data_IF_065096182429
#
_entry.id   IF_065096182429
#
_cell.length_a   1.000
_cell.length_b   1.000
_cell.length_c   1.000
_cell.angle_alpha   90.00
_cell.angle_beta   90.00
_cell.angle_gamma   90.00
#
_symmetry.space_group_name_H-M   'P 1'
#
loop_
_entity.id
_entity.type
_entity.pdbx_description
1 polymer ?
#
# COMPACT_ATOMS: atom_id res chain seq x y z
N UNK A 1 -2.44 -18.56 -8.17
CA UNK A 1 -2.36 -19.47 -6.85
C UNK A 1 -1.66 -20.68 -6.09
N UNK A 2 -1.49 -21.83 -6.62
CA UNK A 2 -0.70 -23.06 -6.11
C UNK A 2 0.93 -22.56 -6.56
N UNK A 3 1.13 -21.94 -7.97
CA UNK A 3 2.73 -21.17 -8.24
C UNK A 3 3.27 -20.16 -7.54
N UNK A 4 2.23 -19.61 -6.21
CA UNK A 4 2.40 -18.54 -5.27
C UNK A 4 3.18 -19.17 -3.66
N UNK A 5 2.24 -20.06 -3.76
CA UNK A 5 2.40 -21.18 -2.58
C UNK A 5 3.57 -21.55 -2.51
N UNK A 6 3.89 -22.23 -3.60
CA UNK A 6 5.38 -23.17 -3.77
C UNK A 6 6.19 -22.49 -3.75
N UNK A 7 6.46 -21.47 -3.64
CA UNK A 7 7.80 -20.20 -4.01
C UNK A 7 7.75 -19.46 -2.89
N UNK A 8 6.90 -19.16 -2.13
CA UNK A 8 6.49 -17.45 -0.80
C UNK A 8 6.61 -18.63 0.58
N UNK A 9 5.96 -20.09 0.60
CA UNK A 9 5.90 -20.62 1.62
C UNK A 9 4.70 -19.76 3.23
N UNK A 10 3.81 -18.79 2.11
CA UNK A 10 3.00 -17.74 3.06
C UNK A 10 1.91 -18.67 3.37
N UNK A 11 0.80 -18.77 4.59
CA UNK A 11 0.08 -19.09 5.02
C UNK A 11 -1.27 -18.73 4.04
N UNK A 12 -1.95 -19.57 2.99
CA UNK A 12 -3.18 -19.03 2.56
C UNK A 12 -4.04 -18.53 3.27
N UNK A 13 -3.97 -18.48 4.65
CA UNK A 13 -5.07 -18.02 5.23
C UNK A 13 -4.95 -16.78 6.21
N UNK A 14 -3.58 -16.41 6.12
CA UNK A 14 -2.57 -15.27 6.28
C UNK A 14 -2.77 -13.94 5.04
N UNK A 15 -2.46 -14.58 4.36
CA UNK A 15 -2.79 -13.81 2.94
C UNK A 15 -4.71 -13.42 2.79
N UNK A 16 -5.29 -14.10 3.03
CA UNK A 16 -7.09 -13.73 2.55
C UNK A 16 -6.78 -12.86 3.57
N UNK A 17 -6.51 -12.76 5.00
CA UNK A 17 -7.53 -12.04 6.36
C UNK A 17 -6.61 -10.63 6.47
N UNK A 18 -5.52 -10.62 5.62
CA UNK A 18 -4.92 -9.06 5.44
C UNK A 18 -5.41 -8.17 4.47
N UNK A 19 -5.43 -9.49 2.94
CA UNK A 19 -6.52 -8.84 1.90
C UNK A 19 -7.83 -8.41 2.18
N UNK A 20 -8.36 -9.62 2.97
CA UNK A 20 -10.30 -9.31 3.74
C UNK A 20 -10.29 -7.44 4.73
N UNK A 21 -9.21 -7.63 5.63
CA UNK A 21 -8.68 -6.62 6.43
C UNK A 21 -8.74 -5.32 5.69
N UNK A 22 -7.79 -5.02 4.69
CA UNK A 22 -7.70 -3.95 3.58
C UNK A 22 -8.75 -3.72 2.79
N UNK A 23 -9.46 -4.50 2.13
CA UNK A 23 -10.61 -3.81 1.47
C UNK A 23 -12.13 -3.95 1.52
N UNK A 24 -12.72 -3.63 2.45
CA UNK A 24 -13.75 -3.86 2.47
C UNK A 24 -14.65 -3.18 1.28
N UNK A 25 -14.23 -1.88 0.96
CA UNK A 25 -14.46 -1.37 -0.41
C UNK A 25 -14.40 -1.93 -1.45
N UNK A 26 -13.46 -3.20 -1.62
CA UNK A 26 -13.40 -3.95 -2.95
C UNK A 26 -14.33 -5.25 -2.64
N UNK A 27 -14.66 -5.73 -1.37
CA UNK A 27 -15.59 -6.25 -1.32
C UNK A 27 -17.37 -5.80 -1.66
N UNK A 28 -16.98 -4.40 -1.19
CA UNK A 28 -18.75 -3.83 -1.33
C UNK A 28 -18.90 -3.56 -2.79
N UNK A 29 -18.05 -3.36 -3.95
CA UNK A 29 -17.83 -3.38 -5.11
C UNK A 29 -18.08 -4.71 -5.97
N UNK A 30 -17.25 -5.59 -5.36
CA UNK A 30 -17.68 -7.03 -5.96
C UNK A 30 -19.20 -7.66 -5.95
N UNK A 31 -19.74 -7.29 -4.62
CA UNK A 31 -21.09 -7.39 -4.42
C UNK A 31 -21.86 -6.53 -5.11
N UNK A 32 -21.52 -5.22 -5.13
CA UNK A 32 -22.68 -4.42 -5.95
C UNK A 32 -23.01 -4.70 -7.49
N UNK A 33 -21.74 -5.31 -8.20
CA UNK A 33 -21.42 -5.39 -9.60
C UNK A 33 -22.51 -6.27 -10.03
N UNK A 34 -23.37 -7.11 -9.25
CA UNK A 34 -24.17 -8.64 -9.84
C UNK A 34 -25.62 -7.47 -10.69
N UNK A 35 -25.39 -6.40 -9.46
CA UNK A 35 -27.22 -6.18 -8.90
C UNK A 35 -27.00 -4.38 -9.83
N UNK A 36 -25.50 -3.75 -10.31
CA UNK A 36 -25.45 -2.85 -10.94
C UNK A 36 -25.88 -2.61 -12.38
N UNK A 37 -25.03 -3.79 -12.81
CA UNK A 37 -24.42 -3.73 -14.42
C UNK A 37 -25.55 -4.67 -15.31
N UNK A 38 -26.30 -3.87 -16.36
CA UNK A 38 -27.11 -3.77 -17.23
C UNK A 38 -27.11 -5.14 -18.23
N UNK A 39 -27.77 -6.66 -18.39
CA UNK A 39 -27.56 -7.42 -19.24
C UNK A 39 -28.75 -8.63 -19.28
N UNK A 40 -28.09 -9.88 -19.66
CA UNK A 40 -29.21 -10.36 -19.48
C UNK A 40 -29.67 -11.02 -17.98
N UNK A 41 -30.71 -11.07 -17.86
CA UNK A 41 -31.25 -10.96 -16.66
C UNK A 41 -31.21 -12.79 -15.92
N UNK A 42 -30.02 -13.34 -15.06
CA UNK A 42 -30.22 -15.25 -15.01
C UNK A 42 -31.27 -15.27 -13.77
N UNK A 43 -31.12 -13.89 -12.81
CA UNK A 43 -31.46 -14.40 -11.45
C UNK A 43 -32.55 -13.05 -11.43
N UNK A 44 -33.63 -13.32 -10.32
CA UNK A 44 -34.71 -11.92 -10.11
C UNK A 44 -34.54 -11.90 -8.97
N UNK A 45 -34.53 -11.48 -7.45
CA UNK A 45 -34.58 -11.20 -6.66
C UNK A 45 -35.70 -10.53 -6.20
N UNK A 46 -36.83 -10.66 -5.70
CA UNK A 46 -37.97 -9.87 -5.89
C UNK A 46 -38.20 -9.69 -3.99
N UNK A 47 -37.50 -8.49 -3.39
CA UNK A 47 -37.97 -8.56 -1.88
C UNK A 47 -38.67 -7.19 -1.79
N UNK A 48 -40.03 -7.40 -2.21
CA UNK A 48 -40.95 -6.04 -2.07
C UNK A 48 -41.36 -5.27 -3.16
N UNK A 49 -41.25 -4.30 -2.97
CA UNK A 49 -40.69 -3.09 -4.08
C UNK A 49 -39.76 -2.88 -5.14
N UNK A 50 -38.46 -3.43 -3.76
CA UNK A 50 -37.19 -3.63 -5.22
C UNK A 50 -36.91 -4.88 -5.69
N UNK A 51 -36.59 -4.57 -7.16
CA UNK A 51 -36.15 -5.56 -8.08
C UNK A 51 -34.79 -6.03 -8.21
N UNK A 52 -34.01 -6.70 -7.38
CA UNK A 52 -32.46 -7.09 -7.96
C UNK A 52 -32.39 -8.00 -8.83
N UNK A 53 -32.28 -7.33 -10.71
CA UNK A 53 -31.72 -8.86 -11.18
C UNK A 53 -30.42 -8.67 -10.74
N UNK A 54 -29.69 -9.75 -10.71
CA UNK A 54 -28.93 -10.20 -11.00
C UNK A 54 -28.64 -10.94 -12.50
N UNK A 55 -27.38 -10.29 -13.09
CA UNK A 55 -27.13 -10.10 -14.34
C UNK A 55 -25.73 -11.02 -14.98
N UNK A 56 -26.00 -12.08 -15.46
CA UNK A 56 -24.63 -12.39 -16.19
C UNK A 56 -23.33 -12.01 -16.55
N UNK A 57 -23.62 -10.95 -16.69
CA UNK A 57 -22.31 -9.88 -16.90
C UNK A 57 -22.08 -9.74 -15.72
N UNK A 58 -22.50 -9.24 -14.63
CA UNK A 58 -22.63 -8.73 -13.35
C UNK A 58 -21.78 -9.31 -12.79
N UNK A 59 -22.04 -11.18 -12.79
CA UNK A 59 -21.20 -11.94 -11.75
C UNK A 59 -20.09 -12.25 -12.60
N UNK A 60 -19.60 -12.39 -14.30
CA UNK A 60 -18.26 -12.78 -14.56
C UNK A 60 -17.23 -11.32 -14.47
N UNK A 61 -17.91 -9.43 -14.17
CA UNK A 61 -17.26 -8.51 -13.71
C UNK A 61 -16.87 -9.19 -12.27
N UNK A 62 -17.55 -8.95 -11.68
CA UNK A 62 -17.51 -9.14 -10.00
C UNK A 62 -16.23 -10.13 -10.27
N UNK A 63 -16.56 -11.53 -10.90
CA UNK A 63 -15.25 -12.39 -10.48
C UNK A 63 -14.16 -12.01 -11.13
N UNK A 64 -13.98 -11.39 -12.32
CA UNK A 64 -12.72 -10.85 -12.86
C UNK A 64 -12.07 -9.39 -11.59
N UNK A 65 -13.02 -8.73 -11.45
CA UNK A 65 -12.34 -7.97 -10.47
C UNK A 65 -11.89 -8.17 -9.02
N UNK A 66 -12.58 -9.58 -8.58
CA UNK A 66 -11.94 -10.18 -7.71
C UNK A 66 -10.94 -10.66 -7.73
N UNK A 67 -10.42 -11.53 -8.65
CA UNK A 67 -9.40 -12.08 -9.14
C UNK A 67 -8.00 -11.30 -9.28
N UNK A 68 -8.25 -9.86 -9.98
CA UNK A 68 -7.47 -9.05 -10.62
C UNK A 68 -6.84 -8.49 -8.94
N UNK A 69 -8.29 -8.38 -8.17
CA UNK A 69 -8.02 -7.40 -6.97
C UNK A 69 -6.89 -8.42 -5.84
N UNK A 70 -7.44 -9.71 -5.51
CA UNK A 70 -6.28 -10.40 -5.74
C UNK A 70 -5.07 -10.87 -6.10
N UNK A 71 -4.96 -10.89 -7.03
CA UNK A 71 -3.54 -10.78 -7.87
C UNK A 71 -2.17 -9.69 -7.35
N UNK A 72 -3.25 -8.67 -7.63
CA UNK A 72 -2.36 -7.44 -7.37
C UNK A 72 -1.94 -7.07 -6.23
N UNK A 73 -3.36 -7.44 -4.67
CA UNK A 73 -2.73 -7.15 -3.67
C UNK A 73 -1.66 -8.18 -2.61
N UNK A 74 -1.46 -10.01 -3.60
CA UNK A 74 -0.27 -10.54 -3.11
C UNK A 74 0.67 -10.47 -3.95
N UNK A 75 0.96 -9.39 -5.06
CA UNK A 75 2.05 -9.15 -5.61
C UNK A 75 2.53 -8.26 -5.18
N UNK A 76 1.81 -6.82 -4.52
CA UNK A 76 2.05 -5.95 -3.75
C UNK A 76 2.47 -6.04 -2.21
N UNK A 77 2.13 -7.39 -1.25
CA UNK A 77 2.89 -7.27 -0.47
C UNK A 77 3.78 -8.61 -0.74
N UNK A 78 3.75 -9.40 -1.43
CA UNK A 78 5.27 -9.88 -1.60
C UNK A 78 6.13 -8.57 -2.13
N UNK A 79 5.94 -8.12 -3.00
CA UNK A 79 6.92 -7.12 -2.91
C UNK A 79 7.41 -6.08 -1.90
N UNK A 80 6.57 -6.16 -1.15
CA UNK A 80 6.84 -5.17 0.35
C UNK A 80 7.36 -5.95 1.07
N UNK A 81 7.33 -7.22 1.12
CA UNK A 81 7.93 -8.28 2.27
C UNK A 81 9.10 -8.65 1.81
N UNK A 82 9.83 -8.38 0.21
CA UNK A 82 10.93 -9.22 -0.50
C UNK A 82 11.42 -7.99 -0.66
N UNK A 83 11.45 -6.62 -0.93
CA UNK A 83 11.87 -5.81 -1.36
C UNK A 83 12.04 -4.64 -0.04
N UNK A 84 13.49 -4.62 0.49
CA UNK A 84 14.06 -3.13 1.21
C UNK A 84 13.67 -1.80 0.49
N UNK A 85 12.99 -0.69 0.91
CA UNK A 85 12.92 0.49 0.86
C UNK A 85 13.63 1.37 0.23
N UNK A 86 15.03 1.01 0.38
CA UNK A 86 16.25 1.43 -0.27
C UNK A 86 16.57 0.92 -1.62
N UNK A 87 15.61 -0.10 -2.11
CA UNK A 87 15.98 -0.86 -2.86
C UNK A 87 14.87 0.30 -4.09
N UNK A 88 13.96 -0.08 -3.59
CA UNK A 88 12.90 1.05 -4.37
C UNK A 88 12.98 2.83 -4.96
N UNK A 89 14.31 3.56 -4.07
CA UNK A 89 14.46 4.71 -3.76
C UNK A 89 15.43 4.73 -4.99
N UNK A 90 16.26 3.19 -5.21
CA UNK A 90 17.29 3.18 -6.56
C UNK A 90 16.82 2.25 -7.39
N UNK A 91 15.59 1.72 -7.73
CA UNK A 91 15.02 2.03 -8.67
C UNK A 91 14.27 2.95 -9.38
N UNK A 92 13.69 4.03 -8.40
CA UNK A 92 12.86 5.52 -8.84
C UNK A 92 14.44 5.90 -9.62
N UNK A 93 15.59 6.31 -9.11
CA UNK A 93 16.55 6.87 -9.56
C UNK A 93 16.98 6.47 -10.79
N UNK A 94 16.46 5.41 -11.32
CA UNK A 94 17.41 4.17 -12.34
C UNK A 94 15.94 4.96 -13.72
N UNK A 95 14.45 4.81 -13.06
CA UNK A 95 13.63 5.44 -13.53
C UNK A 95 13.64 6.91 -14.28
N UNK A 96 14.88 7.30 -13.93
CA UNK A 96 15.19 9.25 -14.22
C UNK A 96 13.87 9.84 -13.50
N UNK A 97 13.51 9.63 -12.64
CA UNK A 97 13.00 10.53 -11.47
C UNK A 97 14.02 11.64 -10.78
N UNK A 98 13.83 13.31 -11.07
CA UNK A 98 14.35 13.60 -10.60
C UNK A 98 15.40 13.29 -8.67
N UNK A 99 16.50 13.80 -8.91
CA UNK A 99 17.28 13.48 -7.78
C UNK A 99 16.73 14.23 -6.20
N UNK A 100 16.12 15.24 -6.33
CA UNK A 100 15.65 15.75 -5.66
C UNK A 100 14.64 15.13 -4.85
N UNK A 101 13.81 14.32 -5.98
CA UNK A 101 12.72 13.89 -5.18
C UNK A 101 13.01 12.33 -3.93
N UNK A 102 13.80 11.76 -5.35
CA UNK A 102 14.94 10.52 -4.61
C UNK A 102 15.77 10.91 -3.06
N UNK A 103 16.54 12.21 -2.48
CA UNK A 103 17.07 12.27 -1.96
C UNK A 103 15.66 12.67 -0.91
N UNK A 104 14.49 13.39 -0.84
CA UNK A 104 13.94 13.77 0.05
C UNK A 104 13.26 12.45 0.52
N UNK A 105 12.66 11.85 -0.49
CA UNK A 105 11.96 10.33 0.25
C UNK A 105 13.28 9.37 1.08
N UNK A 106 14.13 9.79 0.34
CA UNK A 106 15.29 8.55 1.55
C UNK A 106 15.42 9.61 3.05
N UNK A 107 15.24 10.86 2.99
CA UNK A 107 15.40 11.25 4.47
C UNK A 107 14.02 11.11 5.36
N UNK A 108 12.85 11.55 4.67
CA UNK A 108 11.54 10.95 4.91
C UNK A 108 11.73 9.38 5.44
N UNK A 109 11.94 8.49 4.91
CA UNK A 109 11.83 7.26 5.17
C UNK A 109 13.09 6.99 6.68
N UNK A 110 14.22 7.72 6.44
CA UNK A 110 15.51 7.58 7.78
C UNK A 110 14.89 8.17 8.56
N UNK A 111 13.86 9.21 8.78
CA UNK A 111 13.29 10.29 9.66
C UNK A 111 12.51 9.65 10.30
N UNK A 112 11.15 8.99 9.21
CA UNK A 112 10.17 8.39 9.99
C UNK A 112 9.97 7.80 11.50
N UNK A 113 11.42 7.05 11.47
CA UNK A 113 11.10 6.17 13.27
C UNK A 113 11.60 7.09 13.68
N UNK A 114 12.34 7.57 13.99
CA UNK A 114 13.30 9.10 14.50
C UNK A 114 11.84 9.99 15.23
N UNK A 115 11.06 10.06 14.23
CA UNK A 115 10.40 11.25 14.60
C UNK A 115 8.87 10.45 15.38
N UNK A 116 8.58 9.25 14.61
CA UNK A 116 7.84 7.48 15.67
C UNK A 116 8.28 8.07 16.88
N UNK A 117 9.50 7.53 17.13
CA UNK A 117 9.95 7.57 18.39
C UNK A 117 10.09 8.76 19.58
N UNK A 118 10.55 9.89 18.54
CA UNK A 118 10.01 11.19 19.13
C UNK A 118 8.69 11.67 20.03
N UNK A 119 7.74 11.01 18.85
CA UNK A 119 6.29 10.93 19.06
C UNK A 119 5.88 9.99 20.46
N UNK A 120 6.30 9.29 20.51
CA UNK A 120 5.82 8.04 21.30
C UNK A 120 6.78 8.25 22.91
N UNK A 121 7.93 8.80 22.62
CA UNK A 121 8.31 9.31 23.88
C UNK A 121 7.55 10.45 24.76
N UNK A 122 7.05 11.32 23.40
CA UNK A 122 5.80 12.76 23.87
C UNK A 122 4.92 12.34 24.30
N UNK A 123 4.51 11.30 23.98
CA UNK A 123 2.60 10.47 24.21
C UNK A 123 3.33 9.86 25.53
N UNK A 124 4.11 9.51 25.96
CA UNK A 124 4.39 8.50 27.39
C UNK A 124 4.32 9.27 28.24
N UNK A 125 5.35 10.50 28.25
CA UNK A 125 5.22 11.68 28.66
C UNK A 125 4.09 12.43 29.54
N UNK A 126 3.60 12.59 28.43
CA UNK A 126 1.95 13.45 28.75
C UNK A 126 1.17 12.10 29.06
N UNK A 127 1.22 11.04 28.97
CA UNK A 127 0.13 10.31 29.56
C UNK A 127 0.44 10.10 30.88
N UNK A 128 1.70 10.27 31.64
CA UNK A 128 2.00 10.69 32.62
C UNK A 128 1.56 11.94 33.44
N UNK A 129 1.25 12.94 32.99
CA UNK A 129 0.91 14.05 33.18
C UNK A 129 -0.85 14.19 33.56
N UNK A 130 -1.38 13.40 32.09
CA UNK A 130 -2.81 13.70 32.05
C UNK A 130 -3.83 12.28 32.60
N UNK A 131 -3.08 11.72 33.15
CA UNK A 131 -3.72 10.48 33.06
C UNK A 131 -4.72 10.00 31.79
N UNK A 132 -5.13 10.51 30.94
CA UNK A 132 -5.47 10.56 29.95
C UNK A 132 -6.98 10.26 30.01
N UNK A 133 -7.19 10.88 30.91
CA UNK A 133 -8.91 11.44 31.75
C UNK A 133 -9.39 12.92 31.06
N UNK A 134 -10.31 12.76 30.27
CA UNK A 134 -10.85 14.55 29.96
C UNK A 134 -12.19 14.33 28.83
N UNK A 135 -12.46 15.16 29.10
CA UNK A 135 -13.69 15.40 27.70
C UNK A 135 -12.76 15.43 26.24
N UNK A 136 -13.31 15.48 25.52
CA UNK A 136 -12.65 14.89 24.06
C UNK A 136 -12.37 16.05 23.36
N UNK A 137 -12.82 17.51 23.80
CA UNK A 137 -12.15 18.56 23.23
C UNK A 137 -10.97 18.96 23.79
N UNK A 138 -10.89 18.98 25.45
CA UNK A 138 -9.58 18.78 26.06
C UNK A 138 -8.36 17.45 25.15
N UNK A 139 -8.84 16.62 25.24
CA UNK A 139 -7.93 15.74 24.70
C UNK A 139 -7.30 16.08 23.10
N UNK A 140 -8.45 16.58 22.49
CA UNK A 140 -7.99 17.58 21.09
C UNK A 140 -6.75 18.42 21.17
N UNK A 141 -7.09 19.38 22.22
CA UNK A 141 -6.36 20.48 22.05
C UNK A 141 -5.05 20.02 22.40
N UNK A 142 -5.17 18.92 23.62
CA UNK A 142 -4.01 18.98 23.99
C UNK A 142 -2.87 17.56 23.02
N UNK A 143 -3.42 17.13 22.40
CA UNK A 143 -3.22 16.13 21.09
C UNK A 143 -2.53 17.49 19.91
N UNK A 144 -3.21 18.51 19.83
CA UNK A 144 -2.52 19.67 18.80
C UNK A 144 -1.51 19.97 19.57
N UNK A 145 -1.43 20.35 20.63
CA UNK A 145 0.02 20.54 21.74
C UNK A 145 0.96 19.68 21.21
N UNK A 146 0.97 18.67 21.31
CA UNK A 146 2.08 17.56 21.09
C UNK A 146 2.23 17.57 19.46
N UNK A 147 1.58 17.74 18.59
CA UNK A 147 2.09 18.12 17.10
C UNK A 147 2.39 19.35 16.99
N UNK A 148 2.13 20.69 17.54
CA UNK A 148 3.01 21.45 17.37
C UNK A 148 4.06 21.65 18.26
N UNK A 149 4.36 20.96 19.15
CA UNK A 149 5.66 20.62 19.78
C UNK A 149 7.02 20.00 18.84
N UNK A 150 6.25 18.95 18.44
CA UNK A 150 6.72 17.77 17.50
C UNK A 150 7.14 18.71 16.11
N UNK A 151 6.50 19.58 15.10
CA UNK A 151 6.32 20.18 14.37
C UNK A 151 8.00 21.00 14.40
N UNK A 152 8.03 22.05 15.75
CA UNK A 152 8.95 22.90 15.82
C UNK A 152 10.67 22.27 16.50
N UNK A 153 10.18 21.15 17.05
CA UNK A 153 11.59 20.41 17.35
C UNK A 153 12.43 19.71 16.16
N UNK A 154 11.26 19.71 15.11
CA UNK A 154 11.72 18.62 13.62
C UNK A 154 12.11 19.38 12.83
N UNK A 155 11.84 20.87 13.16
CA UNK A 155 12.05 21.59 12.21
C UNK A 155 13.57 22.33 12.69
N UNK A 156 13.88 22.54 13.75
CA UNK A 156 15.01 23.13 14.24
C UNK A 156 16.01 21.87 14.27
N UNK A 157 15.58 20.71 14.09
CA UNK A 157 16.64 19.62 13.84
C UNK A 157 16.33 19.43 12.38
N UNK A 158 15.65 19.60 11.24
CA UNK A 158 15.91 19.40 9.94
C UNK A 158 17.29 20.53 9.42
N UNK A 159 16.98 21.76 10.44
CA UNK A 159 18.04 22.90 9.83
C UNK A 159 19.76 22.53 10.58
N UNK A 160 20.30 22.21 11.86
CA UNK A 160 20.85 21.46 12.26
C UNK A 160 21.79 19.92 11.41
N UNK A 161 20.59 19.41 10.75
CA UNK A 161 21.33 18.45 9.71
C UNK A 161 21.40 19.03 8.44
N UNK A 162 20.93 19.96 7.97
CA UNK A 162 21.28 20.94 7.02
C UNK A 162 22.43 21.61 7.00
N UNK A 163 22.66 21.93 7.92
CA UNK A 163 24.05 22.79 8.25
C UNK A 163 25.08 21.56 8.24
N UNK A 164 24.87 20.49 8.85
CA UNK A 164 25.80 19.53 9.08
C UNK A 164 26.03 18.82 7.90
N UNK A 165 25.27 18.68 6.82
CA UNK A 165 25.47 18.33 5.41
C UNK A 165 26.19 19.18 4.73
N UNK A 166 26.20 20.69 4.59
CA UNK A 166 26.78 21.83 3.91
C UNK A 166 28.52 21.33 4.55
N UNK A 167 28.29 21.39 5.77
CA UNK A 167 29.78 21.54 6.57
C UNK A 167 30.40 19.84 5.86
N UNK A 168 29.94 18.83 5.50
CA UNK A 168 30.33 17.98 5.20
C UNK A 168 30.42 18.24 3.66
N UNK A 169 30.21 19.27 2.85
CA UNK A 169 30.64 19.13 1.15
C UNK A 169 28.92 18.64 0.53
N UNK A 170 28.26 18.49 0.99
CA UNK A 170 26.82 17.36 0.17
C UNK A 170 26.82 18.40 -0.81
N UNK A 171 27.09 17.53 -2.01
CA UNK A 171 26.59 17.87 -3.11
C UNK A 171 25.38 17.29 -4.05
N UNK A 172 24.07 17.25 -3.14
CA UNK A 172 22.90 16.68 -3.41
C UNK A 172 22.44 15.15 -3.97
N UNK A 173 24.41 14.38 -3.48
CA UNK A 173 23.97 13.19 -3.37
C UNK A 173 24.33 12.20 -2.42
N UNK A 174 23.05 11.33 -2.43
CA UNK A 174 23.12 10.05 -1.58
C UNK A 174 24.06 8.75 -1.67
N UNK A 175 24.62 8.24 -1.44
CA UNK A 175 25.60 7.00 -1.99
C UNK A 175 24.30 6.16 -2.36
N UNK A 176 24.29 5.64 -4.05
CA UNK A 176 23.60 4.35 -3.94
C UNK A 176 23.94 3.18 -3.71
N UNK A 177 22.93 2.10 -3.20
CA UNK A 177 22.88 0.95 -3.10
C UNK A 177 23.67 0.16 -4.14
N UNK A 178 24.38 -1.13 -3.71
CA UNK A 178 24.77 -1.65 -5.01
C UNK A 178 24.02 -2.44 -5.66
N UNK A 179 24.34 -2.30 -7.10
CA UNK A 179 23.16 -2.45 -7.97
C UNK A 179 23.25 -4.24 -7.81
N UNK A 180 21.87 -4.50 -7.93
CA UNK A 180 21.22 -5.74 -7.76
C UNK A 180 21.39 -5.62 -9.23
N UNK A 181 21.64 -7.26 -9.58
CA UNK A 181 22.02 -7.85 -11.12
C UNK A 181 20.71 -8.95 -10.95
N UNK A 182 19.81 -8.42 -12.20
CA UNK A 182 18.58 -9.65 -12.49
C UNK A 182 19.05 -11.12 -12.32
N UNK A 183 18.71 -11.81 -11.76
CA UNK A 183 18.63 -13.44 -11.73
C UNK A 183 17.89 -14.14 -12.69
N UNK A 184 18.00 -15.52 -12.35
CA UNK A 184 16.68 -15.94 -13.42
C UNK A 184 15.83 -16.25 -13.32
N UNK A 185 15.91 -16.16 -11.66
CA UNK A 185 14.32 -16.58 -10.60
C UNK A 185 13.55 -15.04 -11.15
N UNK A 186 14.43 -13.99 -11.40
CA UNK A 186 13.59 -12.47 -11.47
C UNK A 186 12.79 -12.99 -12.70
N UNK A 187 13.44 -13.04 -13.89
CA UNK A 187 12.84 -13.62 -15.19
C UNK A 187 11.65 -14.65 -15.17
N UNK A 188 11.72 -15.63 -14.24
CA UNK A 188 10.71 -16.82 -14.61
C UNK A 188 9.94 -16.01 -13.93
N UNK A 189 9.72 -15.71 -12.53
CA UNK A 189 8.48 -14.51 -12.21
C UNK A 189 8.39 -13.67 -12.81
N UNK A 190 8.96 -12.94 -13.36
CA UNK A 190 7.93 -11.58 -14.50
C UNK A 190 7.18 -12.81 -15.71
N UNK A 191 7.76 -13.65 -15.97
CA UNK A 191 6.92 -14.05 -17.45
C UNK A 191 5.92 -15.24 -16.44
N UNK A 192 5.66 -15.33 -15.65
CA UNK A 192 4.61 -15.84 -14.43
C UNK A 192 3.90 -15.14 -14.18
N UNK A 193 3.97 -14.01 -13.81
CA UNK A 193 2.99 -12.95 -13.66
C UNK A 193 2.52 -11.95 -14.87
N UNK A 194 3.24 -11.65 -15.82
CA UNK A 194 3.12 -11.55 -17.36
C UNK A 194 1.53 -12.53 -18.01
N UNK A 195 1.95 -13.77 -17.57
CA UNK A 195 1.23 -14.89 -18.68
C UNK A 195 0.13 -14.82 -17.40
N UNK A 196 -0.44 -14.67 -16.31
CA UNK A 196 -1.16 -15.05 -15.77
C UNK A 196 -2.30 -13.66 -15.83
N UNK A 197 -1.83 -12.25 -15.79
CA UNK A 197 -2.12 -11.28 -16.29
C UNK A 197 -2.62 -11.38 -17.78
N UNK A 198 -2.06 -12.04 -18.70
CA UNK A 198 -2.54 -12.26 -19.83
C UNK A 198 -3.66 -12.80 -19.84
N UNK A 199 -3.81 -14.11 -19.20
CA UNK A 199 -4.96 -15.08 -19.18
C UNK A 199 -5.88 -14.17 -18.49
N UNK A 200 -6.12 -13.48 -17.36
CA UNK A 200 -7.13 -12.71 -17.08
C UNK A 200 -7.31 -11.57 -18.41
N UNK A 201 -6.69 -10.70 -18.79
CA UNK A 201 -7.04 -10.37 -20.46
C UNK A 201 -7.76 -10.78 -21.84
N UNK A 202 -7.47 -12.02 -21.40
CA UNK A 202 -7.65 -12.61 -22.58
C UNK A 202 -8.97 -13.53 -22.14
N UNK A 203 -9.64 -13.64 -21.20
CA UNK A 203 -10.73 -14.06 -20.32
C UNK A 203 -11.31 -13.01 -20.57
N UNK A 204 -11.18 -11.64 -20.38
CA UNK A 204 -12.08 -10.43 -20.00
C UNK A 204 -12.30 -10.19 -21.90
N UNK A 205 -11.77 -10.48 -23.09
CA UNK A 205 -11.61 -10.49 -24.38
C UNK A 205 -12.42 -11.50 -24.72
N UNK A 206 -12.46 -12.77 -24.16
CA UNK A 206 -13.60 -13.88 -24.94
C UNK A 206 -14.84 -13.65 -23.50
N UNK A 207 -14.97 -12.92 -23.06
CA UNK A 207 -16.54 -12.98 -22.10
C UNK A 207 -17.09 -11.73 -22.55
N UNK A 208 -16.54 -10.45 -23.55
CA UNK A 208 -17.13 -9.19 -24.15
C UNK A 208 -16.71 -8.78 -25.30
N UNK A 209 -16.38 -10.11 -26.31
CA UNK A 209 -16.59 -9.72 -28.09
C UNK A 209 -17.07 -11.04 -28.35
#
# INVERSE_FOLDING_TARGET
>A
LAVYHAVGKVPLRYTLKRVLMVSPFALAIVALFPILEPGRVVWTLRLGPWAASVTDAGLLRAGHLACTFALCAVTTLLLLATTPFQEILSALARLRVPRAFVVQLAFLYRYLWVLLDELMRMRRARAARDGGLGPWSLRFRSHAGVVGVLFLRTYDRAERIYWAMAARGFDGRLPAPPTQRMTSKDAVFLCGVAALAAATLTLDRLAYG
#
